data_IF_119220468561
#
_entry.id   IF_119220468561
#
_cell.length_a   1.000
_cell.length_b   1.000
_cell.length_c   1.000
_cell.angle_alpha   90.00
_cell.angle_beta   90.00
_cell.angle_gamma   90.00
#
_symmetry.space_group_name_H-M   'P 1'
#
loop_
_entity.id
_entity.type
_entity.pdbx_description
1 polymer ?
#
# COMPACT_ATOMS: atom_id res chain seq x y z
N UNK A 1 -12.34 -15.48 11.56
CA UNK A 1 -13.17 -14.63 11.53
C UNK A 1 -12.53 -13.59 10.80
N UNK A 2 -13.09 -13.00 9.55
CA UNK A 2 -12.39 -11.85 9.22
C UNK A 2 -13.08 -10.50 10.29
N UNK A 3 -11.38 -10.17 10.77
CA UNK A 3 -11.87 -9.08 11.78
C UNK A 3 -11.65 -7.90 11.25
N UNK A 4 -12.07 -7.73 10.16
CA UNK A 4 -12.22 -6.30 9.12
C UNK A 4 -13.81 -5.85 8.93
N UNK A 5 -14.61 -6.24 9.11
CA UNK A 5 -15.83 -5.72 9.17
C UNK A 5 -16.22 -3.92 9.01
N UNK A 6 -15.39 -3.38 8.60
CA UNK A 6 -15.56 -2.05 8.53
C UNK A 6 -17.49 -1.79 8.51
N UNK A 7 -17.55 -1.04 9.35
CA UNK A 7 -18.73 -0.71 9.53
C UNK A 7 -18.86 0.71 8.98
N UNK A 8 -20.22 0.73 7.88
CA UNK A 8 -19.86 2.00 6.74
C UNK A 8 -21.69 1.86 6.69
N UNK A 9 -21.99 2.80 7.36
CA UNK A 9 -23.20 3.99 7.15
C UNK A 9 -22.72 5.18 6.47
N UNK A 10 -23.43 5.18 5.10
CA UNK A 10 -23.20 6.90 4.78
C UNK A 10 -23.83 7.62 5.78
N UNK A 11 -22.92 8.02 6.03
CA UNK A 11 -23.25 9.18 7.08
C UNK A 11 -23.44 10.84 6.72
N UNK A 12 -24.84 10.90 6.11
CA UNK A 12 -25.53 12.37 5.34
C UNK A 12 -24.52 13.43 6.10
N UNK A 13 -24.57 13.07 7.37
CA UNK A 13 -23.92 14.41 8.19
C UNK A 13 -22.36 14.34 8.39
N UNK A 14 -21.48 13.71 7.68
CA UNK A 14 -20.37 13.57 7.76
C UNK A 14 -19.91 14.94 7.25
N UNK A 15 -18.86 15.57 7.64
CA UNK A 15 -18.25 16.48 6.60
C UNK A 15 -17.73 16.61 5.38
N UNK A 16 -17.39 15.24 5.27
CA UNK A 16 -16.58 14.85 4.15
C UNK A 16 -17.76 14.62 3.08
N UNK A 17 -19.26 14.62 3.15
CA UNK A 17 -19.73 14.41 1.75
C UNK A 17 -20.38 15.93 1.42
N UNK A 18 -20.47 16.24 -0.06
CA UNK A 18 -20.75 17.48 -0.24
C UNK A 18 -22.23 17.86 -0.13
N UNK A 19 -21.75 19.47 0.12
CA UNK A 19 -23.28 19.83 0.81
C UNK A 19 -24.53 19.81 -0.55
N UNK A 20 -25.67 20.08 -0.34
CA UNK A 20 -26.57 19.49 -0.91
C UNK A 20 -27.16 17.84 -1.81
N UNK A 21 -26.24 17.06 -1.10
CA UNK A 21 -26.86 15.51 -1.17
C UNK A 21 -28.14 15.41 -1.35
N UNK A 22 -28.76 15.75 -0.11
CA UNK A 22 -29.79 15.50 0.33
C UNK A 22 -30.87 16.06 -0.71
N UNK A 23 -30.74 16.73 -1.32
CA UNK A 23 -31.63 17.07 -2.46
C UNK A 23 -31.49 16.75 -3.57
N UNK A 24 -30.49 15.90 -4.11
CA UNK A 24 -30.20 14.96 -4.97
C UNK A 24 -31.63 13.64 -5.14
N UNK A 25 -31.87 13.65 -6.23
CA UNK A 25 -33.20 12.90 -6.82
C UNK A 25 -32.72 11.30 -7.08
N UNK A 26 -31.19 11.13 -7.85
CA UNK A 26 -30.77 9.93 -8.26
C UNK A 26 -30.20 9.47 -7.25
N UNK A 27 -29.88 7.99 -7.61
CA UNK A 27 -29.46 6.80 -6.74
C UNK A 27 -28.51 7.58 -5.65
N UNK A 28 -27.73 6.86 -4.80
CA UNK A 28 -26.93 7.29 -4.18
C UNK A 28 -26.61 5.90 -3.50
N UNK A 29 -25.44 5.68 -3.20
CA UNK A 29 -24.10 4.22 -3.18
C UNK A 29 -23.29 4.59 -2.03
N UNK A 30 -22.86 3.85 -1.15
CA UNK A 30 -21.44 3.33 -1.22
C UNK A 30 -20.87 2.37 -2.42
N UNK A 31 -19.41 2.32 -2.17
CA UNK A 31 -18.77 1.53 -2.61
C UNK A 31 -19.17 0.44 -2.27
N UNK A 32 -19.64 0.11 -0.89
CA UNK A 32 -19.62 -1.56 -0.10
C UNK A 32 -21.46 -2.24 -0.66
N UNK A 33 -22.06 -1.30 -1.22
CA UNK A 33 -23.41 -1.66 -1.83
C UNK A 33 -22.94 -1.97 -3.16
N UNK A 34 -21.85 -1.68 -3.77
CA UNK A 34 -21.89 -2.05 -5.49
C UNK A 34 -21.55 -3.09 -5.60
N UNK A 35 -22.40 -4.21 -6.07
CA UNK A 35 -21.74 -5.40 -6.66
C UNK A 35 -21.50 -6.19 -7.97
N UNK A 36 -21.92 -5.14 -8.48
CA UNK A 36 -21.61 -6.21 -10.20
C UNK A 36 -22.29 -4.79 -11.23
N UNK A 37 -21.83 -4.92 -12.49
CA UNK A 37 -22.06 -3.08 -13.65
C UNK A 37 -23.77 -3.62 -13.75
N UNK A 38 -24.28 -4.60 -13.37
CA UNK A 38 -25.83 -4.40 -14.11
C UNK A 38 -26.73 -4.21 -13.37
N UNK A 39 -27.35 -3.29 -14.02
CA UNK A 39 -28.52 -2.17 -13.29
C UNK A 39 -27.70 -0.68 -13.79
N UNK A 40 -27.06 -0.73 -14.56
CA UNK A 40 -25.80 0.90 -14.38
C UNK A 40 -25.96 0.93 -16.22
N UNK A 41 -26.83 0.44 -17.16
CA UNK A 41 -26.56 0.75 -18.48
C UNK A 41 -27.05 1.87 -18.50
N UNK A 42 -26.60 2.46 -19.44
CA UNK A 42 -26.40 3.95 -20.20
C UNK A 42 -27.62 4.79 -18.91
N UNK A 43 -26.70 4.91 -17.58
CA UNK A 43 -26.90 5.74 -16.94
C UNK A 43 -25.54 6.71 -16.80
N UNK A 44 -25.33 8.17 -16.45
CA UNK A 44 -24.53 8.93 -16.33
C UNK A 44 -24.39 8.89 -14.54
N UNK A 45 -22.95 8.30 -14.37
CA UNK A 45 -22.68 7.79 -13.20
C UNK A 45 -21.47 8.94 -12.84
N UNK A 46 -21.75 9.49 -11.54
CA UNK A 46 -20.43 9.89 -10.67
C UNK A 46 -19.99 9.36 -9.01
N UNK A 47 -18.62 8.83 -9.84
CA UNK A 47 -18.02 7.95 -8.96
C UNK A 47 -17.36 9.23 -7.98
N UNK A 48 -17.38 9.07 -6.64
CA UNK A 48 -16.58 10.49 -5.58
C UNK A 48 -15.50 9.46 -5.25
N UNK A 49 -14.34 10.22 -4.83
CA UNK A 49 -13.37 9.44 -3.98
C UNK A 49 -12.17 8.81 -5.65
N UNK A 50 -11.05 8.90 -5.44
CA UNK A 50 -10.03 7.90 -6.11
C UNK A 50 -9.06 7.55 -5.27
N UNK A 51 -9.62 6.08 -4.86
CA UNK A 51 -9.33 4.71 -4.33
C UNK A 51 -8.81 4.00 -5.23
N UNK A 52 -8.35 2.43 -4.92
CA UNK A 52 -8.20 1.55 -5.50
C UNK A 52 -9.72 0.97 -5.78
N UNK A 53 -10.61 0.98 -5.08
CA UNK A 53 -11.95 0.60 -5.82
C UNK A 53 -12.87 1.84 -6.45
N UNK A 54 -12.53 3.03 -6.41
CA UNK A 54 -13.54 4.18 -7.15
C UNK A 54 -12.39 4.01 -8.66
N UNK A 55 -11.19 3.70 -8.77
CA UNK A 55 -10.53 3.64 -9.75
C UNK A 55 -11.38 2.06 -10.71
N UNK A 56 -11.15 1.22 -9.92
CA UNK A 56 -11.70 -0.46 -10.51
C UNK A 56 -13.15 -0.05 -10.87
N UNK A 57 -14.15 0.58 -9.90
CA UNK A 57 -15.33 0.78 -10.19
C UNK A 57 -15.64 2.16 -11.51
N UNK A 58 -14.74 2.52 -11.45
CA UNK A 58 -15.29 3.72 -12.36
C UNK A 58 -14.48 2.79 -14.00
N UNK A 59 -13.51 2.33 -14.12
CA UNK A 59 -13.09 1.18 -15.57
C UNK A 59 -14.03 0.20 -15.63
N UNK A 60 -14.89 -0.30 -14.63
CA UNK A 60 -15.73 -1.84 -14.62
C UNK A 60 -17.23 -0.81 -15.25
N UNK A 61 -17.76 0.45 -14.90
CA UNK A 61 -18.74 1.27 -15.07
C UNK A 61 -18.69 1.61 -16.81
N UNK A 62 -17.96 2.08 -17.01
CA UNK A 62 -17.49 2.68 -17.80
C UNK A 62 -17.07 2.24 -19.59
N UNK A 63 -17.80 0.32 -19.08
CA UNK A 63 -18.00 -0.62 -20.37
C UNK A 63 -19.43 -0.46 -20.62
N UNK A 64 -20.66 0.13 -19.84
CA UNK A 64 -22.02 -0.12 -19.81
C UNK A 64 -22.39 1.26 -19.20
N UNK A 65 -22.27 2.32 -18.89
CA UNK A 65 -22.34 3.59 -18.44
C UNK A 65 -22.75 3.96 -19.63
N UNK A 66 -23.31 5.33 -19.87
CA UNK A 66 -23.73 6.42 -20.69
C UNK A 66 -22.24 6.75 -20.56
N UNK A 67 -21.96 7.47 -19.13
CA UNK A 67 -21.01 8.30 -18.64
C UNK A 67 -20.41 8.22 -17.58
N UNK A 68 -18.92 8.29 -17.25
CA UNK A 68 -18.57 7.92 -16.22
C UNK A 68 -17.80 8.83 -15.43
N UNK A 69 -17.88 9.79 -14.77
CA UNK A 69 -17.33 11.09 -13.90
C UNK A 69 -16.41 9.97 -12.59
N UNK A 70 -15.07 10.99 -12.55
CA UNK A 70 -14.24 10.15 -11.27
C UNK A 70 -14.19 11.78 -11.00
N UNK A 71 -14.47 12.10 -9.61
CA UNK A 71 -14.37 12.75 -8.88
C UNK A 71 -12.95 12.64 -8.10
N UNK A 72 -12.30 13.70 -7.87
CA UNK A 72 -11.06 13.10 -7.29
C UNK A 72 -10.39 14.96 -6.37
N UNK A 73 -10.56 15.18 -4.86
CA UNK A 73 -9.83 16.20 -4.35
C UNK A 73 -8.41 16.47 -4.45
N UNK A 74 -7.57 15.60 -4.65
CA UNK A 74 -6.11 15.41 -4.40
C UNK A 74 -5.87 15.24 -5.35
N UNK A 75 -5.76 14.08 -6.72
CA UNK A 75 -5.41 13.21 -7.60
C UNK A 75 -4.19 12.26 -6.94
N UNK A 76 -3.75 11.31 -7.98
CA UNK A 76 -3.29 10.00 -6.94
C UNK A 76 -2.35 9.88 -8.21
N UNK A 77 -1.06 8.89 -7.73
CA UNK A 77 -0.36 8.05 -8.87
C UNK A 77 -0.90 6.91 -9.36
N UNK A 78 -0.93 6.71 -10.38
CA UNK A 78 -1.74 5.61 -10.84
C UNK A 78 -0.14 4.28 -11.29
N UNK A 79 -0.07 3.25 -10.80
CA UNK A 79 0.79 1.66 -11.29
C UNK A 79 -0.08 0.73 -11.86
N UNK A 80 0.49 0.25 -12.65
CA UNK A 80 0.06 -1.08 -13.03
C UNK A 80 0.66 -2.32 -12.69
N UNK A 81 -0.27 -2.84 -12.47
CA UNK A 81 0.15 -4.48 -12.07
C UNK A 81 1.45 -5.13 -12.38
N UNK A 82 1.78 -4.85 -13.47
CA UNK A 82 3.10 -5.13 -14.41
C UNK A 82 3.93 -3.91 -14.27
N UNK A 83 5.22 -4.58 -14.08
CA UNK A 83 6.24 -3.61 -14.34
C UNK A 83 6.92 -3.66 -15.48
N UNK A 84 8.29 -2.97 -15.56
CA UNK A 84 9.20 -3.36 -17.05
C UNK A 84 9.62 -4.77 -17.38
N UNK A 85 9.57 -5.21 -18.53
CA UNK A 85 9.78 -6.49 -18.56
C UNK A 85 8.57 -7.49 -18.18
N UNK A 86 7.43 -7.02 -18.07
CA UNK A 86 5.77 -7.68 -17.93
C UNK A 86 5.93 -7.92 -16.64
N UNK A 87 7.06 -8.12 -15.66
CA UNK A 87 6.76 -8.78 -14.58
C UNK A 87 5.83 -8.35 -13.16
N UNK A 88 5.64 -9.50 -12.01
CA UNK A 88 4.89 -8.35 -11.40
C UNK A 88 5.64 -6.90 -10.54
N UNK A 89 4.67 -5.94 -10.39
CA UNK A 89 5.55 -5.01 -10.02
C UNK A 89 5.81 -5.20 -8.71
N UNK A 90 5.04 -5.65 -7.27
CA UNK A 90 5.16 -5.95 -5.93
C UNK A 90 6.47 -7.14 -6.20
N UNK A 91 6.74 -7.79 -6.80
CA UNK A 91 8.06 -8.45 -6.72
C UNK A 91 9.36 -7.96 -7.38
N UNK A 92 8.92 -6.70 -8.25
CA UNK A 92 10.21 -5.54 -8.73
C UNK A 92 10.29 -4.48 -7.65
N UNK A 93 9.43 -4.61 -6.77
CA UNK A 93 9.93 -3.15 -5.72
C UNK A 93 9.74 -3.64 -4.66
N UNK A 94 9.16 -4.69 -4.05
CA UNK A 94 9.06 -5.23 -2.76
C UNK A 94 10.99 -5.96 -2.58
N UNK A 95 12.18 -5.55 -2.56
CA UNK A 95 13.06 -5.71 -2.72
C UNK A 95 14.28 -5.50 -1.37
N UNK A 96 14.66 -6.42 -0.37
CA UNK A 96 15.57 -5.81 0.57
C UNK A 96 16.76 -4.83 0.09
N UNK A 97 17.19 -5.19 -0.98
CA UNK A 97 18.00 -4.13 -1.62
C UNK A 97 17.38 -2.97 -2.13
N UNK A 98 17.17 -2.26 -1.54
CA UNK A 98 16.90 -0.47 -1.97
C UNK A 98 17.85 0.82 -1.14
N UNK A 99 19.50 0.14 -1.93
CA UNK A 99 20.55 1.17 -1.06
C UNK A 99 20.23 2.05 -1.86
N UNK A 100 19.57 2.88 -3.02
CA UNK A 100 19.62 3.70 -3.38
C UNK A 100 18.93 4.76 -2.79
N UNK A 101 17.99 4.01 -2.11
CA UNK A 101 16.74 5.10 -0.93
C UNK A 101 17.60 5.21 0.52
N UNK A 102 18.43 4.11 0.71
CA UNK A 102 19.37 4.93 1.86
C UNK A 102 20.60 5.49 1.50
N UNK A 103 20.79 5.83 0.41
CA UNK A 103 22.32 6.40 0.23
C UNK A 103 21.95 7.94 -0.48
N UNK A 104 20.81 7.94 -0.99
CA UNK A 104 20.43 9.19 -2.02
C UNK A 104 19.62 10.60 -1.04
N UNK A 105 20.09 10.76 -1.12
CA UNK A 105 18.91 12.42 -0.44
C UNK A 105 17.87 12.20 -0.94
N UNK A 106 16.90 12.53 -0.21
CA UNK A 106 15.24 12.39 -0.42
C UNK A 106 14.78 12.92 -1.04
N UNK A 107 15.70 14.03 -2.06
CA UNK A 107 15.05 15.34 -2.54
C UNK A 107 15.28 14.18 -4.23
N UNK A 108 16.48 14.21 -4.33
CA UNK A 108 16.77 12.67 -5.58
C UNK A 108 15.85 11.88 -5.72
N UNK A 109 14.90 11.13 -4.41
CA UNK A 109 14.57 9.91 -4.47
C UNK A 109 12.78 10.45 -4.50
N UNK A 110 12.68 11.24 -4.40
CA UNK A 110 11.52 11.87 -4.79
C UNK A 110 11.18 12.48 -6.05
N UNK A 111 12.19 12.82 -6.62
CA UNK A 111 12.35 13.11 -8.41
C UNK A 111 12.07 12.12 -9.17
N UNK A 112 13.39 11.09 -8.92
CA UNK A 112 13.16 9.49 -9.49
C UNK A 112 12.19 8.98 -9.20
N UNK A 113 11.50 8.45 -8.37
CA UNK A 113 10.21 8.50 -7.93
C UNK A 113 8.96 9.17 -9.08
N UNK A 114 8.65 10.20 -8.95
CA UNK A 114 7.76 10.79 -9.40
C UNK A 114 8.09 11.12 -10.87
N UNK A 115 9.39 10.64 -11.59
CA UNK A 115 10.04 10.57 -13.24
C UNK A 115 9.53 9.31 -13.64
N UNK A 116 9.69 8.06 -12.78
CA UNK A 116 9.60 6.66 -12.75
C UNK A 116 7.81 6.50 -13.11
N UNK A 117 7.17 7.40 -12.43
CA UNK A 117 5.51 7.11 -11.97
C UNK A 117 5.17 7.64 -13.69
N UNK A 118 5.84 8.69 -13.75
CA UNK A 118 5.06 9.50 -14.54
C UNK A 118 5.76 8.95 -16.69
N UNK A 119 6.40 7.91 -16.31
CA UNK A 119 6.97 7.17 -17.43
C UNK A 119 6.15 6.58 -18.38
N UNK A 120 5.27 5.96 -17.86
CA UNK A 120 3.98 5.02 -18.57
C UNK A 120 3.14 6.41 -19.25
N UNK A 121 2.91 7.31 -18.52
CA UNK A 121 2.07 8.62 -19.54
C UNK A 121 2.20 9.41 -18.36
N UNK A 122 1.72 10.64 -18.49
CA UNK A 122 1.93 12.13 -17.61
C UNK A 122 0.27 11.97 -16.82
N UNK A 123 0.81 12.35 -15.77
CA UNK A 123 -0.17 12.21 -15.16
C UNK A 123 -1.07 13.82 -14.72
N UNK A 124 -0.25 14.66 -15.43
CA UNK A 124 -0.88 16.23 -15.37
C UNK A 124 -1.66 16.09 -16.74
N UNK A 125 -1.09 15.59 -17.79
CA UNK A 125 -2.09 15.12 -18.75
C UNK A 125 -3.49 15.04 -19.00
N UNK A 126 -3.61 13.57 -17.85
CA UNK A 126 -4.67 12.71 -17.21
C UNK A 126 -5.88 13.37 -16.07
N UNK A 127 -5.32 14.71 -15.82
CA UNK A 127 -6.21 15.07 -14.61
C UNK A 127 -5.58 14.41 -13.16
N UNK A 128 -4.88 13.46 -13.40
CA UNK A 128 -4.61 12.26 -11.90
C UNK A 128 -3.29 13.39 -11.00
N UNK A 129 -2.59 14.45 -11.48
CA UNK A 129 -1.51 15.03 -10.92
C UNK A 129 -1.79 15.36 -9.53
N UNK A 130 -1.26 15.21 -8.69
CA UNK A 130 -1.40 15.22 -6.88
C UNK A 130 -0.99 17.18 -6.64
N UNK A 131 -2.54 17.09 -5.97
CA UNK A 131 -2.12 19.19 -5.74
C UNK A 131 -1.57 19.46 -4.75
N UNK A 132 -0.46 20.34 -5.23
CA UNK A 132 0.55 21.08 -3.88
C UNK A 132 0.03 20.96 -2.59
N UNK A 133 1.11 20.68 -1.93
CA UNK A 133 0.59 20.52 -0.57
C UNK A 133 -0.21 18.94 0.21
N UNK A 134 -1.24 18.63 -0.59
CA UNK A 134 -1.66 17.29 -0.75
C UNK A 134 -0.49 16.20 -0.53
N UNK A 135 -0.64 14.84 0.93
CA UNK A 135 -0.21 13.86 0.33
C UNK A 135 -0.06 12.87 -0.72
N UNK A 136 1.27 12.14 -1.18
CA UNK A 136 0.71 11.25 -2.42
C UNK A 136 0.18 10.25 -2.04
N UNK A 137 -0.38 9.50 -2.62
CA UNK A 137 -1.31 8.11 -2.82
C UNK A 137 -1.31 8.14 -4.34
N UNK A 138 -1.80 6.24 -3.90
CA UNK A 138 -1.22 5.34 -5.22
C UNK A 138 -2.31 4.62 -5.41
N UNK A 139 -2.40 4.51 -6.18
CA UNK A 139 -3.62 2.89 -7.12
C UNK A 139 -2.75 2.18 -8.27
N UNK A 140 -3.16 1.31 -7.85
CA UNK A 140 -3.38 0.07 -8.55
C UNK A 140 -4.14 -0.44 -9.43
N UNK A 141 -4.08 0.38 -11.20
CA UNK A 141 -5.14 -0.07 -12.19
C UNK A 141 -4.22 0.28 -13.50
N UNK A 142 -4.99 -0.97 -14.35
CA UNK A 142 -3.85 -1.39 -15.48
C UNK A 142 -4.99 -0.15 -16.34
N UNK A 143 -6.16 0.00 -16.67
CA UNK A 143 -7.22 0.28 -17.76
C UNK A 143 -7.44 1.62 -18.01
N UNK A 144 -7.63 2.31 -16.38
CA UNK A 144 -7.59 3.99 -15.92
C UNK A 144 -7.34 4.25 -16.54
N UNK A 145 -5.69 4.32 -17.18
CA UNK A 145 -5.29 5.45 -18.22
C UNK A 145 -6.01 5.28 -19.58
N UNK A 146 -6.34 4.05 -20.13
CA UNK A 146 -6.39 4.04 -21.38
C UNK A 146 -8.10 5.02 -21.50
N UNK A 147 -9.17 4.39 -20.31
CA UNK A 147 -10.94 4.64 -20.58
C UNK A 147 -10.66 6.72 -20.17
N UNK A 148 -10.07 7.17 -19.38
CA UNK A 148 -9.53 8.47 -19.48
C UNK A 148 -9.49 8.88 -21.09
N UNK A 149 -8.28 8.14 -21.44
CA UNK A 149 -7.69 8.66 -22.82
C UNK A 149 -9.01 8.69 -24.06
N UNK A 150 -9.64 7.35 -23.83
CA UNK A 150 -10.72 7.05 -24.81
C UNK A 150 -11.85 8.25 -24.29
N UNK A 151 -11.85 8.62 -23.66
CA UNK A 151 -12.68 9.39 -22.74
C UNK A 151 -14.81 8.78 -22.30
N UNK A 152 -14.19 7.56 -22.12
CA UNK A 152 -15.25 6.31 -21.29
C UNK A 152 -15.03 7.20 -20.23
N UNK A 153 -14.16 7.36 -19.16
CA UNK A 153 -13.80 8.17 -17.84
C UNK A 153 -13.66 9.87 -17.91
N UNK A 154 -14.34 10.60 -17.38
CA UNK A 154 -14.02 11.65 -17.46
C UNK A 154 -13.73 12.55 -15.52
N UNK A 155 -12.62 12.86 -15.88
CA UNK A 155 -11.64 13.09 -14.57
C UNK A 155 -11.99 14.75 -14.06
N UNK A 156 -12.74 14.61 -13.17
CA UNK A 156 -13.48 15.67 -12.37
C UNK A 156 -12.82 16.22 -10.94
N UNK A 157 -12.44 17.82 -10.57
CA UNK A 157 -12.34 18.02 -9.12
C UNK A 157 -13.07 17.99 -8.11
N UNK A 158 -12.47 18.31 -7.03
CA UNK A 158 -13.77 17.59 -6.11
C UNK A 158 -15.06 18.40 -6.10
N UNK A 159 -16.30 17.40 -5.71
CA UNK A 159 -17.74 17.81 -6.06
C UNK A 159 -18.00 19.32 -4.71
N UNK A 160 -18.30 20.10 -4.93
CA UNK A 160 -18.27 21.52 -4.05
C UNK A 160 -19.76 21.51 -3.47
N UNK A 161 -20.78 21.30 -4.64
CA UNK A 161 -22.15 21.38 -3.75
C UNK A 161 -22.89 19.89 -5.29
N UNK A 162 -24.26 19.54 -4.52
CA UNK A 162 -25.37 18.88 -5.01
C UNK A 162 -26.67 19.65 -5.37
N UNK A 163 -27.11 19.78 -6.52
CA UNK A 163 -28.74 20.24 -6.73
C UNK A 163 -29.73 18.43 -6.85
N UNK A 164 -30.52 19.14 -7.50
CA UNK A 164 -31.34 17.79 -7.62
C UNK A 164 -30.93 16.74 -8.68
N UNK A 165 -30.47 17.25 -9.54
CA UNK A 165 -30.36 16.17 -10.21
C UNK A 165 -28.21 16.35 -10.96
N UNK A 166 -27.64 17.24 -10.70
CA UNK A 166 -26.56 18.42 -11.09
C UNK A 166 -25.59 18.02 -9.91
N UNK A 167 -24.28 17.89 -9.94
CA UNK A 167 -22.79 18.43 -9.05
C UNK A 167 -22.17 19.80 -9.60
N UNK A 168 -22.11 20.69 -8.65
CA UNK A 168 -20.96 21.59 -9.20
C UNK A 168 -19.83 21.06 -8.99
N UNK A 169 -18.49 21.96 -9.43
CA UNK A 169 -17.39 21.07 -9.10
C UNK A 169 -16.54 22.55 -8.07
N UNK A 170 -15.30 22.22 -7.78
CA UNK A 170 -14.59 22.95 -7.61
C UNK A 170 -14.13 23.83 -8.39
N UNK A 171 -13.90 23.60 -9.81
CA UNK A 171 -13.43 24.33 -11.06
C UNK A 171 -14.64 25.02 -11.57
N UNK A 172 -15.76 24.66 -10.87
CA UNK A 172 -16.63 25.85 -11.38
C UNK A 172 -17.76 25.10 -12.59
N UNK A 173 -16.98 23.49 -13.18
CA UNK A 173 -17.59 23.06 -13.55
C UNK A 173 -18.96 22.69 -13.13
N UNK A 174 -19.83 21.93 -14.20
CA UNK A 174 -21.03 21.75 -13.93
C UNK A 174 -21.35 20.69 -14.99
N UNK A 175 -21.91 19.43 -13.88
CA UNK A 175 -22.86 18.17 -14.64
C UNK A 175 -24.05 18.15 -14.54
N UNK A 176 -24.94 17.92 -15.14
CA UNK A 176 -26.32 17.69 -15.29
C UNK A 176 -26.73 16.29 -15.50
N UNK A 177 -27.54 15.90 -15.16
CA UNK A 177 -28.28 14.69 -15.70
C UNK A 177 -27.37 13.37 -14.82
N UNK A 178 -26.92 13.82 -13.64
CA UNK A 178 -26.40 12.44 -13.04
C UNK A 178 -27.11 11.42 -12.80
N UNK A 179 -27.60 9.91 -12.92
CA UNK A 179 -28.63 9.44 -12.48
C UNK A 179 -27.96 8.66 -11.19
N UNK A 180 -26.99 8.73 -10.85
CA UNK A 180 -26.23 7.55 -9.83
C UNK A 180 -25.11 8.42 -9.17
N UNK A 181 -24.66 8.36 -7.84
CA UNK A 181 -23.82 9.04 -7.08
C UNK A 181 -23.05 7.85 -6.64
N UNK A 182 -21.71 7.56 -6.99
CA UNK A 182 -20.75 6.11 -5.89
C UNK A 182 -19.95 7.06 -4.77
N UNK A 183 -20.43 7.04 -3.61
CA UNK A 183 -18.70 7.17 -2.73
C UNK A 183 -17.95 6.08 -2.89
N UNK A 184 -16.69 6.57 -3.05
CA UNK A 184 -15.64 5.58 -3.04
C UNK A 184 -14.60 5.92 -1.55
N UNK A 185 -15.43 6.45 -1.01
CA UNK A 185 -14.97 7.34 0.45
C UNK A 185 -13.60 6.43 1.44
N UNK A 186 -14.11 5.72 1.36
CA UNK A 186 -13.21 4.51 1.82
C UNK A 186 -14.12 4.40 3.20
N UNK A 187 -13.19 3.52 4.52
CA UNK A 187 -14.01 2.84 5.78
C UNK A 187 -13.66 3.32 7.02
N UNK A 188 -14.56 3.78 7.62
CA UNK A 188 -14.17 3.64 9.26
C UNK A 188 -14.45 2.66 10.25
N UNK A 189 -13.55 2.11 11.12
CA UNK A 189 -13.86 0.54 11.78
C UNK A 189 -14.04 1.37 13.41
N UNK A 190 -14.70 0.32 14.02
CA UNK A 190 -15.18 0.19 15.06
C UNK A 190 -15.27 -1.09 15.96
N UNK A 191 -15.20 -1.12 16.87
CA UNK A 191 -15.05 -2.23 17.99
C UNK A 191 -15.85 -2.30 18.99
N UNK A 192 -17.22 -2.40 18.59
CA UNK A 192 -18.15 -2.39 19.47
C UNK A 192 -18.15 -3.42 20.73
N UNK A 193 -17.96 -4.33 20.36
CA UNK A 193 -17.75 -5.52 21.27
C UNK A 193 -16.32 -5.35 22.51
N UNK A 194 -15.75 -3.94 22.23
CA UNK A 194 -14.73 -3.43 23.02
C UNK A 194 -15.53 -2.70 23.99
N UNK A 195 -15.36 -2.31 25.71
CA UNK A 195 -15.39 -1.75 26.22
C UNK A 195 -14.58 -0.68 26.75
N UNK A 196 -15.08 0.72 27.06
CA UNK A 196 -13.86 1.89 27.29
C UNK A 196 -13.43 1.31 28.66
N UNK A 197 -12.23 1.81 28.83
CA UNK A 197 -11.50 2.55 28.03
C UNK A 197 -10.74 1.95 27.11
N UNK A 198 -11.11 0.83 26.47
CA UNK A 198 -9.88 -0.47 25.85
C UNK A 198 -10.19 -0.30 24.29
N UNK A 199 -11.50 0.31 24.33
CA UNK A 199 -12.44 0.57 22.55
C UNK A 199 -11.57 1.69 21.99
N UNK A 200 -11.12 2.90 22.88
CA UNK A 200 -10.99 4.21 22.00
C UNK A 200 -9.39 3.70 21.88
N UNK A 201 -8.80 3.15 22.83
CA UNK A 201 -7.56 3.04 22.71
C UNK A 201 -7.17 2.13 21.68
N UNK A 202 -7.81 0.99 21.73
CA UNK A 202 -7.47 0.14 20.33
C UNK A 202 -8.19 1.03 18.96
N UNK A 203 -8.91 1.48 19.18
CA UNK A 203 -9.00 2.39 18.43
C UNK A 203 -7.97 3.58 17.69
N UNK A 204 -7.32 3.87 18.47
CA UNK A 204 -5.87 4.90 17.98
C UNK A 204 -4.91 3.71 17.55
N UNK A 205 -3.96 3.29 16.46
CA UNK A 205 -2.75 2.99 16.68
C UNK A 205 -1.86 3.38 17.20
N UNK A 206 -1.49 4.50 17.61
CA UNK A 206 -0.72 5.18 18.69
C UNK A 206 -0.36 4.69 19.34
N UNK A 207 -1.67 3.69 20.69
CA UNK A 207 -1.63 3.24 21.48
C UNK A 207 -1.29 1.55 21.35
N UNK A 208 -1.45 0.65 20.40
CA UNK A 208 -0.95 -0.44 19.88
C UNK A 208 0.69 -0.77 19.59
N UNK A 209 0.85 -1.52 20.90
CA UNK A 209 2.79 -1.89 20.83
C UNK A 209 2.81 -2.56 19.32
N UNK A 210 3.77 -2.17 18.47
CA UNK A 210 3.74 -2.72 16.83
C UNK A 210 2.37 -2.53 16.07
N UNK A 211 1.31 -2.21 16.40
CA UNK A 211 -0.05 -2.55 16.10
C UNK A 211 -0.16 -3.59 16.18
N UNK A 212 -0.04 -4.51 17.61
CA UNK A 212 -0.17 -5.39 17.64
C UNK A 212 -1.12 -5.69 19.14
N UNK A 213 -0.21 -5.10 20.23
CA UNK A 213 -0.87 -5.71 21.85
C UNK A 213 -1.22 -3.75 22.07
N UNK A 214 -2.66 -3.66 22.96
CA UNK A 214 -2.68 -2.54 23.30
C UNK A 214 -1.92 -1.85 24.78
N UNK A 215 -1.23 -1.16 24.73
CA UNK A 215 -0.44 -0.24 25.77
C UNK A 215 -0.74 -0.49 27.19
N UNK A 216 -2.10 -1.00 27.40
CA UNK A 216 -2.71 -0.29 28.75
C UNK A 216 -3.22 -1.87 29.54
N UNK A 217 -2.90 -2.75 29.20
CA UNK A 217 -2.87 -3.89 29.51
C UNK A 217 -2.06 -4.94 30.25
N UNK A 218 -2.56 -5.05 31.85
CA UNK A 218 -1.59 -5.21 32.90
C UNK A 218 -1.31 -6.67 32.47
N UNK A 219 -1.90 -7.35 31.81
CA UNK A 219 -1.72 -8.84 31.47
C UNK A 219 -1.31 -8.80 30.06
N UNK A 220 -0.70 -9.47 28.55
CA UNK A 220 -0.66 -9.44 27.56
C UNK A 220 -1.79 -10.40 27.05
N UNK A 221 -3.11 -10.36 26.99
CA UNK A 221 -4.11 -11.80 26.72
C UNK A 221 -4.57 -11.30 25.84
N UNK A 222 -4.79 -10.06 24.78
CA UNK A 222 -5.49 -9.28 23.62
C UNK A 222 -4.38 -9.02 23.01
N UNK A 223 -4.47 -9.43 21.71
CA UNK A 223 -3.88 -9.08 20.49
C UNK A 223 -4.74 -8.39 19.17
N UNK A 224 -4.48 -7.34 18.39
CA UNK A 224 -5.09 -6.84 17.50
C UNK A 224 -4.29 -7.76 16.37
N UNK A 225 -4.87 -8.41 15.08
CA UNK A 225 -4.38 -8.85 14.15
C UNK A 225 -4.89 -8.26 12.77
N UNK A 226 -4.19 -7.83 11.93
CA UNK A 226 -4.33 -7.51 10.65
C UNK A 226 -4.71 -5.68 10.45
N UNK A 227 -5.12 -5.15 11.81
CA UNK A 227 -5.11 -3.86 12.11
C UNK A 227 -3.74 -2.65 11.64
N UNK A 228 -3.03 -3.37 10.56
CA UNK A 228 -2.28 -2.63 9.66
C UNK A 228 -2.41 -2.36 8.19
N UNK A 229 -1.54 -1.10 7.91
CA UNK A 229 -1.56 -0.95 6.40
C UNK A 229 -0.09 -0.94 5.80
N UNK A 230 0.05 -1.43 4.74
CA UNK A 230 2.13 -2.37 4.24
C UNK A 230 1.58 -1.89 2.59
N UNK A 231 2.92 -1.52 2.52
CA UNK A 231 3.41 -1.32 1.24
C UNK A 231 3.09 -2.84 0.23
N UNK A 232 3.21 -3.97 1.22
CA UNK A 232 3.38 -4.94 0.57
C UNK A 232 1.97 -5.99 0.98
N UNK A 233 2.22 -7.56 0.88
CA UNK A 233 0.76 -7.79 1.56
C UNK A 233 0.41 -8.07 2.77
N UNK A 234 -0.46 -7.57 3.09
CA UNK A 234 -1.43 -7.60 4.45
C UNK A 234 -1.50 -8.95 4.48
N UNK A 235 -1.75 -10.44 4.16
CA UNK A 235 -2.05 -11.11 4.79
C UNK A 235 -0.60 -11.99 5.32
N UNK A 236 0.40 -11.67 4.48
CA UNK A 236 1.92 -12.02 5.29
C UNK A 236 2.35 -11.08 6.62
N UNK A 237 1.42 -10.00 6.55
CA UNK A 237 1.84 -9.05 7.80
C UNK A 237 0.82 -9.72 9.23
N UNK A 238 -0.30 -10.34 8.83
CA UNK A 238 -1.50 -10.78 9.58
C UNK A 238 -0.83 -12.19 9.79
N UNK A 239 -0.27 -13.20 9.52
CA UNK A 239 0.41 -14.54 9.69
C UNK A 239 1.46 -14.44 10.57
N UNK A 240 2.37 -13.09 10.42
CA UNK A 240 3.83 -13.11 11.34
C UNK A 240 3.18 -12.37 12.61
N UNK A 241 2.20 -11.40 12.70
CA UNK A 241 1.88 -11.16 13.77
C UNK A 241 0.84 -11.78 14.67
N UNK A 242 0.15 -12.72 13.77
CA UNK A 242 -0.42 -14.09 15.07
C UNK A 242 0.77 -15.20 15.60
N UNK A 243 1.60 -15.28 14.25
CA UNK A 243 3.09 -15.86 15.26
C UNK A 243 3.86 -15.79 15.93
N UNK A 244 3.85 -14.06 15.91
CA UNK A 244 4.50 -13.39 17.32
C UNK A 244 3.39 -13.35 18.52
N UNK A 245 2.12 -12.95 18.63
CA UNK A 245 0.66 -12.81 19.46
C UNK A 245 0.75 -14.36 20.05
N UNK A 246 0.85 -15.15 19.58
CA UNK A 246 0.25 -16.41 20.38
C UNK A 246 1.66 -16.85 20.78
N UNK A 247 2.92 -16.61 20.54
CA UNK A 247 4.30 -16.72 21.16
C UNK A 247 4.55 -15.61 22.60
N UNK A 248 4.20 -14.64 22.84
CA UNK A 248 3.37 -13.85 24.02
C UNK A 248 2.33 -14.37 24.72
N UNK A 249 1.58 -14.78 23.90
CA UNK A 249 0.59 -15.56 25.18
C UNK A 249 0.93 -16.77 25.92
N UNK A 250 1.82 -17.51 24.77
CA UNK A 250 2.43 -18.71 25.50
C UNK A 250 3.37 -18.47 26.50
N UNK A 251 4.30 -17.13 26.56
CA UNK A 251 5.00 -16.57 27.72
C UNK A 251 6.37 -16.92 26.62
N UNK A 252 6.43 -17.44 25.69
CA UNK A 252 7.67 -17.49 25.21
C UNK A 252 8.48 -15.92 24.54
N UNK A 253 7.96 -15.04 23.75
CA UNK A 253 7.93 -13.91 24.01
C UNK A 253 7.83 -13.12 24.99
N UNK A 254 8.49 -12.17 25.47
CA UNK A 254 8.07 -11.24 26.43
C UNK A 254 7.73 -9.59 25.71
N UNK A 255 6.94 -8.82 26.04
CA UNK A 255 6.60 -7.69 25.44
C UNK A 255 7.06 -6.87 26.74
N UNK A 256 7.38 -5.46 26.61
CA UNK A 256 7.75 -4.01 27.00
C UNK A 256 6.65 -4.06 28.15
N UNK A 257 6.86 -3.94 29.75
CA UNK A 257 5.61 -3.41 30.44
C UNK A 257 4.58 -2.79 29.99
N UNK A 258 3.42 -2.31 30.48
CA UNK A 258 2.28 -1.91 30.27
C UNK A 258 2.80 -0.47 30.56
N UNK A 259 3.05 0.28 31.26
CA UNK A 259 3.56 1.61 31.80
C UNK A 259 4.66 2.21 31.21
N UNK A 260 5.92 1.18 30.74
CA UNK A 260 6.36 1.83 29.69
C UNK A 260 5.64 1.73 27.95
N UNK A 261 4.98 1.04 27.34
CA UNK A 261 4.05 1.60 26.45
C UNK A 261 3.19 2.31 26.78
N UNK A 262 2.33 3.04 27.23
CA UNK A 262 1.77 3.76 27.87
C UNK A 262 2.54 4.85 27.76
N UNK A 263 3.43 5.11 28.74
CA UNK A 263 4.34 6.36 28.45
C UNK A 263 4.70 6.87 27.21
N UNK A 264 5.27 5.47 26.33
CA UNK A 264 5.77 6.01 24.58
C UNK A 264 4.54 6.26 24.07
N UNK A 265 3.57 5.64 24.15
CA UNK A 265 2.63 5.86 23.22
C UNK A 265 1.72 7.71 23.26
N UNK A 266 1.76 7.89 25.00
CA UNK A 266 0.91 9.44 25.24
C UNK A 266 1.97 10.26 24.69
N UNK A 267 3.90 9.93 25.31
CA UNK A 267 4.29 11.21 24.20
C UNK A 267 4.36 11.37 22.63
N UNK A 268 4.24 10.07 22.35
CA UNK A 268 3.97 10.61 20.65
C UNK A 268 3.13 11.13 20.21
N UNK A 269 1.74 10.60 21.04
CA UNK A 269 0.50 11.32 20.70
C UNK A 269 0.65 12.87 21.12
N UNK A 270 0.92 13.30 22.28
CA UNK A 270 1.51 14.69 22.52
C UNK A 270 2.22 15.21 21.80
N UNK A 271 3.22 14.67 21.20
CA UNK A 271 4.10 15.39 19.89
C UNK A 271 3.61 15.53 18.75
N UNK A 272 2.76 14.49 18.61
CA UNK A 272 1.68 14.98 17.03
C UNK A 272 0.54 16.31 17.17
N UNK A 273 0.10 16.22 18.39
CA UNK A 273 -0.86 17.01 18.94
C UNK A 273 -0.07 18.44 19.25
N UNK A 274 1.03 18.63 19.35
CA UNK A 274 2.06 19.59 19.60
C UNK A 274 2.72 20.03 17.93
N UNK A 275 2.08 19.57 16.92
CA UNK A 275 2.64 19.95 15.43
C UNK A 275 4.65 19.01 15.50
N UNK A 276 4.94 18.91 16.65
CA UNK A 276 6.39 18.49 16.29
C UNK A 276 6.66 17.18 16.00
N UNK A 277 6.04 16.40 16.04
CA UNK A 277 5.82 14.76 15.48
C UNK A 277 4.98 14.75 13.95
N UNK A 278 4.99 14.16 12.92
CA UNK A 278 3.75 14.14 11.82
C UNK A 278 3.23 12.83 12.20
N UNK A 279 1.80 13.14 11.76
CA UNK A 279 0.99 11.56 12.34
C UNK A 279 0.95 10.82 10.70
N UNK A 280 1.70 9.49 11.50
CA UNK A 280 2.02 9.04 10.60
C UNK A 280 0.98 7.39 10.60
N UNK A 281 0.05 7.81 11.24
CA UNK A 281 -1.10 6.75 11.79
C UNK A 281 -1.66 5.82 10.53
N UNK A 282 -2.43 7.39 9.40
CA UNK A 282 -2.66 6.46 8.07
C UNK A 282 -1.35 6.54 6.86
N UNK A 283 -0.52 6.19 7.63
CA UNK A 283 0.45 6.11 6.47
C UNK A 283 0.58 4.38 6.40
N UNK A 284 0.95 3.67 5.09
CA UNK A 284 1.65 2.31 5.08
C UNK A 284 2.45 2.39 5.06
N UNK A 285 3.11 1.51 6.41
CA UNK A 285 4.44 1.16 6.98
C UNK A 285 4.92 0.51 5.49
N UNK A 286 6.40 0.61 5.68
CA UNK A 286 7.34 -0.10 5.11
C UNK A 286 7.22 -1.69 5.11
N UNK A 287 7.14 -2.41 4.02
CA UNK A 287 6.69 -4.10 4.34
C UNK A 287 8.22 -4.34 5.22
N UNK A 288 8.90 -4.67 4.65
CA UNK A 288 10.14 -5.22 4.80
C UNK A 288 10.89 -4.88 6.47
N UNK A 289 10.40 -3.48 6.92
CA UNK A 289 11.14 -3.45 8.12
C UNK A 289 9.91 -3.48 9.21
N UNK A 290 8.59 -3.86 8.57
CA UNK A 290 7.86 -3.80 9.38
C UNK A 290 8.05 -5.57 9.69
N UNK A 291 8.11 -6.15 8.93
CA UNK A 291 7.99 -7.90 9.10
C UNK A 291 9.53 -8.51 9.61
N UNK A 292 10.90 -7.58 9.65
CA UNK A 292 11.65 -8.00 10.08
C UNK A 292 11.53 -7.49 11.73
N UNK A 293 10.85 -6.45 11.46
CA UNK A 293 10.88 -6.12 13.63
C UNK A 293 10.17 -7.30 13.68
N UNK A 294 8.92 -7.70 13.56
CA UNK A 294 7.77 -9.02 13.80
C UNK A 294 8.66 -10.31 14.33
N UNK A 295 9.75 -10.42 12.60
CA UNK A 295 10.65 -11.83 12.83
C UNK A 295 11.42 -11.22 13.77
N UNK A 296 12.79 -10.20 14.14
CA UNK A 296 13.37 -10.48 15.19
C UNK A 296 12.86 -10.61 16.63
N UNK A 297 11.21 -10.32 16.78
CA UNK A 297 10.56 -10.67 18.10
C UNK A 297 10.50 -12.12 18.30
N UNK A 298 10.71 -13.20 17.24
CA UNK A 298 10.17 -14.35 16.95
C UNK A 298 11.55 -15.32 16.69
N UNK A 299 12.93 -14.31 16.75
CA UNK A 299 13.71 -15.26 16.10
C UNK A 299 14.10 -15.76 14.86
N UNK A 300 12.96 -15.32 13.72
CA UNK A 300 13.15 -15.39 12.51
C UNK A 300 13.40 -14.70 11.53
N UNK A 301 14.07 -13.55 11.47
CA UNK A 301 14.52 -12.97 10.76
C UNK A 301 15.71 -13.35 9.70
N UNK A 302 15.79 -13.46 8.47
CA UNK A 302 16.60 -13.79 7.45
C UNK A 302 18.35 -13.59 8.50
N UNK A 303 19.34 -14.00 8.91
CA UNK A 303 20.37 -13.84 8.61
C UNK A 303 21.18 -13.53 7.45
N UNK A 304 20.70 -12.59 6.27
CA UNK A 304 21.90 -12.33 5.33
C UNK A 304 22.78 -12.37 5.00
N UNK A 305 23.96 -11.86 6.16
CA UNK A 305 25.41 -12.14 5.98
C UNK A 305 25.93 -13.72 6.27
N UNK A 306 25.27 -14.24 7.20
CA UNK A 306 25.26 -15.94 7.53
C UNK A 306 25.03 -16.76 6.39
N UNK A 307 23.82 -16.26 5.43
CA UNK A 307 23.25 -16.96 4.03
C UNK A 307 24.11 -17.16 3.27
N UNK A 308 24.89 -15.83 3.24
CA UNK A 308 26.11 -15.90 2.16
C UNK A 308 27.42 -16.84 2.53
N UNK A 309 27.61 -16.71 3.83
CA UNK A 309 28.94 -17.84 4.00
C UNK A 309 27.69 -19.25 3.50
N UNK A 310 26.98 -19.92 4.44
CA UNK A 310 26.37 -20.95 4.29
C UNK A 310 25.54 -21.43 2.61
N UNK A 311 25.09 -20.43 2.25
CA UNK A 311 24.20 -20.56 0.93
C UNK A 311 24.21 -19.55 -0.31
N UNK A 312 25.27 -19.24 -0.88
CA UNK A 312 25.31 -18.15 -1.40
C UNK A 312 24.18 -17.52 -2.59
N UNK A 313 24.02 -18.68 -3.30
CA UNK A 313 22.77 -19.01 -3.82
C UNK A 313 21.22 -18.59 -3.55
N UNK A 314 20.62 -19.05 -2.16
CA UNK A 314 19.60 -18.60 -1.50
C UNK A 314 20.24 -17.31 -0.82
N UNK A 315 21.29 -16.99 -0.81
CA UNK A 315 21.30 -15.52 -0.06
C UNK A 315 20.99 -14.53 -1.29
N UNK A 316 21.73 -14.70 -1.86
CA UNK A 316 21.31 -13.73 -3.74
C UNK A 316 20.24 -13.75 -3.86
N UNK A 317 19.24 -14.59 -3.49
CA UNK A 317 17.68 -14.43 -3.96
C UNK A 317 16.85 -13.81 -3.08
N UNK A 318 17.20 -14.22 -1.50
CA UNK A 318 17.31 -13.36 -0.57
C UNK A 318 16.83 -12.34 -0.18
N UNK A 319 18.25 -11.57 -0.87
CA UNK A 319 18.87 -9.75 -0.84
C UNK A 319 18.19 -9.46 -1.75
N UNK A 320 18.82 -9.96 -2.83
CA UNK A 320 18.64 -8.93 -4.12
C UNK A 320 17.20 -9.65 -5.11
N UNK A 321 16.38 -10.47 -4.63
CA UNK A 321 15.48 -11.12 -5.53
C UNK A 321 14.22 -10.39 -4.84
N UNK A 322 12.57 -10.63 -4.88
CA UNK A 322 11.92 -10.07 -4.25
C UNK A 322 11.76 -11.01 -2.95
N UNK A 323 10.93 -10.12 -2.24
CA UNK A 323 10.99 -10.37 -0.70
C UNK A 323 9.80 -11.21 -0.13
N UNK A 324 9.97 -12.27 -0.88
CA UNK A 324 8.35 -13.29 -0.25
C UNK A 324 8.61 -13.74 1.15
N UNK A 325 7.11 -14.40 1.00
CA UNK A 325 6.80 -14.52 2.97
C UNK A 325 7.62 -15.81 3.15
N UNK A 326 8.09 -16.40 2.02
CA UNK A 326 8.73 -17.55 2.34
C UNK A 326 10.14 -17.68 2.79
N UNK A 327 10.63 -15.81 3.10
CA UNK A 327 12.13 -15.90 3.38
C UNK A 327 11.43 -15.72 5.05
N UNK A 328 10.35 -15.29 5.47
CA UNK A 328 10.21 -15.95 7.01
C UNK A 328 9.91 -16.82 7.72
N UNK A 329 9.94 -17.93 7.17
CA UNK A 329 10.07 -19.62 6.97
C UNK A 329 11.26 -20.36 6.96
N UNK A 330 12.15 -19.31 6.63
CA UNK A 330 13.99 -20.10 6.71
C UNK A 330 14.72 -20.40 7.81
N UNK A 331 14.31 -20.09 8.65
CA UNK A 331 15.13 -20.09 10.09
C UNK A 331 14.19 -19.72 11.20
N UNK A 332 14.52 -20.03 12.32
CA UNK A 332 13.90 -20.12 13.73
C UNK A 332 12.28 -20.78 13.77
N UNK A 333 11.82 -20.28 14.82
CA UNK A 333 10.53 -21.33 15.40
C UNK A 333 9.41 -21.12 13.97
N UNK A 334 9.14 -22.44 13.55
CA UNK A 334 7.85 -22.94 12.70
C UNK A 334 8.80 -22.64 11.20
N UNK A 335 9.92 -22.74 11.39
CA UNK A 335 10.58 -23.03 9.78
C UNK A 335 10.27 -23.69 9.10
N UNK A 336 9.86 -23.85 7.91
CA UNK A 336 9.46 -24.57 6.81
C UNK A 336 10.66 -25.11 6.01
N UNK A 337 10.85 -26.64 5.81
CA UNK A 337 11.79 -27.15 5.26
C UNK A 337 11.67 -27.08 3.58
N UNK A 338 10.45 -26.60 2.87
CA UNK A 338 10.47 -26.02 1.92
C UNK A 338 10.38 -24.70 0.96
N UNK A 339 10.98 -24.09 2.21
CA UNK A 339 11.12 -22.17 1.92
C UNK A 339 12.32 -22.20 1.59
N UNK A 340 13.34 -23.02 1.08
CA UNK A 340 14.36 -22.55 0.59
C UNK A 340 14.31 -22.88 -1.02
N UNK A 341 13.69 -23.82 -1.40
CA UNK A 341 12.94 -24.28 -2.84
C UNK A 341 12.11 -23.85 -3.53
N UNK A 342 11.20 -23.10 -2.38
CA UNK A 342 10.08 -22.24 -2.91
C UNK A 342 10.80 -20.67 -3.17
N UNK A 343 11.81 -20.33 -2.47
CA UNK A 343 12.60 -19.02 -3.37
C UNK A 343 12.88 -19.18 -4.35
N UNK A 344 13.67 -20.58 -4.56
CA UNK A 344 14.69 -20.59 -5.82
C UNK A 344 14.02 -20.97 -6.79
N UNK A 345 12.57 -21.16 -7.02
CA UNK A 345 11.77 -21.94 -7.93
C UNK A 345 10.84 -20.83 -8.07
N UNK A 346 9.88 -19.35 -7.50
CA UNK A 346 9.59 -18.49 -7.56
C UNK A 346 9.12 -17.68 -8.82
N UNK A 347 10.17 -17.68 -9.29
CA UNK A 347 9.96 -17.31 -10.79
C UNK A 347 9.36 -18.30 -11.96
N UNK A 348 9.93 -19.45 -11.81
CA UNK A 348 9.39 -20.34 -12.63
C UNK A 348 8.01 -20.80 -11.99
N UNK A 349 7.10 -20.64 -11.05
CA UNK A 349 5.99 -20.27 -11.16
C UNK A 349 5.03 -18.83 -11.63
N UNK A 350 5.71 -17.98 -11.55
CA UNK A 350 5.28 -16.64 -11.81
C UNK A 350 4.67 -17.09 -13.11
N UNK A 351 6.11 -17.36 -14.22
CA UNK A 351 5.88 -17.14 -15.44
C UNK A 351 5.38 -18.57 -16.08
N UNK A 352 5.45 -19.54 -15.34
CA UNK A 352 4.42 -20.56 -15.71
C UNK A 352 3.25 -20.60 -16.25
N UNK A 353 2.34 -19.83 -15.69
CA UNK A 353 0.95 -19.67 -16.06
C UNK A 353 0.92 -18.28 -17.40
N UNK A 354 2.15 -17.81 -17.40
CA UNK A 354 2.14 -16.82 -18.55
C UNK A 354 2.55 -17.05 -19.58
N UNK A 355 3.05 -18.36 -20.52
CA UNK A 355 3.77 -19.13 -20.66
C UNK A 355 3.37 -20.36 -21.75
N UNK A 356 1.67 -19.94 -21.50
CA UNK A 356 0.58 -20.62 -21.92
C UNK A 356 0.96 -21.37 -23.58
N UNK A 357 2.01 -20.57 -24.90
CA UNK A 357 2.39 -20.81 -25.76
C UNK A 357 3.84 -21.15 -25.82
N UNK A 358 4.40 -22.17 -26.32
CA UNK A 358 5.98 -22.30 -26.51
C UNK A 358 6.18 -21.73 -27.84
N UNK A 359 7.87 -20.47 -27.35
CA UNK A 359 8.08 -19.83 -28.87
C UNK A 359 9.29 -20.94 -29.18
N UNK A 360 10.00 -20.98 -30.19
CA UNK A 360 11.21 -21.63 -30.01
C UNK A 360 12.11 -20.64 -30.20
N UNK A 361 13.02 -20.53 -29.17
CA UNK A 361 14.26 -19.34 -28.64
C UNK A 361 13.11 -18.18 -27.86
N UNK A 362 13.04 -18.44 -27.13
CA UNK A 362 12.46 -18.18 -25.34
C UNK A 362 13.99 -17.92 -24.77
N UNK A 363 14.56 -16.94 -24.62
CA UNK A 363 15.77 -16.44 -24.29
C UNK A 363 15.66 -17.18 -22.84
N UNK A 364 16.65 -17.29 -21.96
CA UNK A 364 16.50 -17.77 -20.73
C UNK A 364 16.54 -16.98 -19.71
N UNK A 365 15.71 -17.24 -19.21
CA UNK A 365 14.85 -16.13 -17.73
C UNK A 365 15.76 -15.22 -17.42
N UNK A 366 15.38 -14.09 -17.52
CA UNK A 366 16.74 -12.97 -17.52
C UNK A 366 16.90 -12.46 -16.09
N UNK A 367 16.90 -13.79 -15.08
CA UNK A 367 17.93 -13.61 -13.77
C UNK A 367 19.19 -12.77 -13.52
N UNK A 368 19.81 -13.21 -14.45
CA UNK A 368 21.51 -12.88 -14.41
C UNK A 368 21.46 -10.91 -15.44
N UNK A 369 20.59 -11.11 -16.68
CA UNK A 369 21.06 -9.95 -17.31
C UNK A 369 20.17 -8.56 -16.72
N UNK A 370 19.21 -8.57 -16.33
CA UNK A 370 18.55 -7.48 -16.02
C UNK A 370 19.10 -6.72 -14.99
N UNK A 371 19.78 -8.06 -14.05
CA UNK A 371 20.13 -7.31 -12.41
C UNK A 371 21.94 -7.18 -13.03
N UNK A 372 22.96 -7.68 -14.04
CA UNK A 372 23.67 -6.35 -14.25
C UNK A 372 23.38 -5.25 -14.87
N UNK A 373 22.36 -4.99 -15.49
CA UNK A 373 22.47 -3.92 -16.31
C UNK A 373 21.30 -2.99 -15.26
N UNK A 374 20.68 -3.35 -14.05
CA UNK A 374 20.10 -2.54 -13.22
C UNK A 374 21.32 -2.04 -12.33
N UNK A 375 22.42 -2.92 -11.91
CA UNK A 375 23.87 -2.77 -11.09
C UNK A 375 24.71 -2.52 -11.40
N UNK A 376 25.13 -2.14 -12.73
CA UNK A 376 26.36 -1.82 -13.56
C UNK A 376 26.08 -0.38 -13.28
N UNK A 377 25.30 0.40 -12.86
CA UNK A 377 25.47 1.80 -12.82
C UNK A 377 25.64 1.91 -11.70
N UNK A 378 24.41 1.61 -10.53
CA UNK A 378 24.83 1.91 -9.20
C UNK A 378 26.08 1.23 -8.08
N UNK A 379 26.58 0.16 -8.95
CA UNK A 379 28.17 -0.45 -8.35
C UNK A 379 28.57 0.69 -8.40
N UNK A 380 28.99 1.18 -9.87
CA UNK A 380 30.16 1.84 -10.38
C UNK A 380 29.64 3.10 -9.29
N UNK A 381 28.50 3.93 -9.26
CA UNK A 381 28.50 5.09 -8.42
C UNK A 381 28.57 4.83 -7.20
N UNK A 382 28.49 3.58 -6.19
CA UNK A 382 28.68 3.87 -4.95
C UNK A 382 29.81 3.31 -4.77
N UNK A 383 31.25 2.58 -6.13
CA UNK A 383 32.28 2.43 -5.86
C UNK A 383 33.09 3.62 -6.07
N UNK A 384 32.72 4.31 -6.70
CA UNK A 384 33.07 5.97 -6.96
C UNK A 384 32.82 6.93 -5.99
N UNK A 385 31.67 7.02 -5.06
CA UNK A 385 31.71 7.97 -4.00
C UNK A 385 32.07 7.33 -3.03
N UNK A 386 32.45 5.97 -2.44
CA UNK A 386 33.94 5.12 -1.78
C UNK A 386 34.75 5.85 -2.15
N UNK A 387 35.27 5.72 -3.07
CA UNK A 387 36.69 6.37 -3.72
C UNK A 387 36.89 7.60 -3.82
N UNK A 388 36.05 8.32 -3.63
CA UNK A 388 35.89 10.31 -3.42
C UNK A 388 35.75 10.24 -2.02
N UNK A 389 35.31 9.70 -1.40
CA UNK A 389 35.12 9.71 -0.11
C UNK A 389 36.17 9.39 1.11
N UNK A 390 37.05 8.18 0.34
CA UNK A 390 38.27 8.01 0.89
C UNK A 390 39.44 9.10 0.70
N UNK A 391 39.17 9.29 -0.70
CA UNK A 391 40.14 10.52 -1.51
C UNK A 391 40.48 12.08 -0.12
N UNK A 392 38.96 12.20 0.03
CA UNK A 392 39.30 13.07 1.89
C UNK A 392 39.54 13.16 2.28
N UNK A 393 40.20 11.65 2.93
CA UNK A 393 40.16 11.21 3.90
C UNK A 393 42.07 11.14 4.09
N UNK A 394 43.00 11.43 3.13
CA UNK A 394 43.64 11.27 2.73
C UNK A 394 44.60 12.94 2.59
N UNK A 395 43.75 13.69 2.18
CA UNK A 395 44.40 15.28 2.25
C UNK A 395 44.78 15.75 3.81
N UNK A 396 43.89 15.18 4.82
CA UNK A 396 44.23 15.61 6.63
C UNK A 396 45.37 15.57 7.37
#
# INVERSE_FOLDING_TARGET
MPANEGVTTLDISDPSVPSGIHKFKGQILHSQEYKIPTGFQDKRILVIGLGNTGGDIAVELSRTAAQVLLSTRTGTWVISRSSNGGYPFNMMATRRHNFTAQVLPSCVLKWSRERGLNKRFDHTNYGLNITKGKKPKTIVNDELPTCILCGTVTMKTGVKEFTETSALFEDGTVEENIDVVIFTTGYTFSFPFLEEPLKSLCTKKTFLYKLVFPSNLERTTLAMIGFISLTGSILAGTELQARWATRVFKGLCKIPPSQKLMAEATKKEQLIERGLMKDTIGDKLDYISYMDELAACIGTKPNVPLLFLKDPRLAWEVFFGPCTPYQYRLMGPGKWDGARNAILTQWDRTLKPLKTRIVPDSSKPASMSHYLKAWGAPILLASLLLICKSSLIFET
#
